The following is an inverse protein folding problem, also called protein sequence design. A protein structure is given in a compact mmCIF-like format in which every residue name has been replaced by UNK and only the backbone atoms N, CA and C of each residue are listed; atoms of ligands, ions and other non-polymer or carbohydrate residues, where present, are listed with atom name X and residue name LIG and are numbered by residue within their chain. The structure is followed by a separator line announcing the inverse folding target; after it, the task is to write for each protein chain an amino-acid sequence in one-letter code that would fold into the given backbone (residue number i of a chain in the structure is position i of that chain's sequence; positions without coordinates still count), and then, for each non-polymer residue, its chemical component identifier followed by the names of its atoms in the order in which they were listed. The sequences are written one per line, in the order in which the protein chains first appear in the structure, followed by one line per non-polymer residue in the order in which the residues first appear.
data_IF_955327756643
#
_entry.id   IF_955327756643
#
_cell.length_a   1.000
_cell.length_b   1.000
_cell.length_c   1.000
_cell.angle_alpha   90.00
_cell.angle_beta   90.00
_cell.angle_gamma   90.00
#
_symmetry.space_group_name_H-M   'P 1'
#
loop_
_entity.id
_entity.type
_entity.pdbx_description
1 polymer ?
#
# COMPACT_ATOMS: atom_id res chain seq x y z
N UNK A 1 -2.22 -12.24 -33.42
CA UNK A 1 -3.54 -11.67 -32.53
C UNK A 1 -4.03 -10.53 -32.62
N UNK A 2 -5.33 -10.22 -32.24
CA UNK A 2 -5.61 -8.98 -32.13
C UNK A 2 -5.87 -8.55 -30.24
N UNK A 3 -5.76 -7.59 -29.89
CA UNK A 3 -5.90 -7.39 -28.57
C UNK A 3 -6.94 -6.54 -28.67
N UNK A 4 -8.47 -6.64 -27.72
CA UNK A 4 -9.43 -6.06 -27.30
C UNK A 4 -8.98 -5.08 -26.62
N UNK A 5 -9.37 -4.15 -27.04
CA UNK A 5 -8.83 -2.69 -26.28
C UNK A 5 -10.33 -1.79 -25.49
N UNK A 6 -11.55 -2.90 -25.67
CA UNK A 6 -12.64 -2.52 -25.50
C UNK A 6 -13.97 -1.78 -26.46
N UNK A 7 -14.98 -2.14 -26.48
CA UNK A 7 -15.99 -1.97 -27.60
C UNK A 7 -16.35 -0.33 -27.94
N UNK A 8 -16.10 0.83 -26.98
CA UNK A 8 -16.01 2.16 -27.24
C UNK A 8 -17.35 2.76 -27.09
N UNK A 9 -18.47 1.85 -26.15
CA UNK A 9 -19.94 2.32 -25.87
C UNK A 9 -19.66 3.54 -25.33
N UNK A 10 -19.14 4.14 -24.84
CA UNK A 10 -19.21 5.83 -24.16
C UNK A 10 -18.83 6.52 -25.31
N UNK A 11 -18.24 6.15 -26.73
CA UNK A 11 -17.47 7.11 -27.59
C UNK A 11 -16.93 8.17 -27.06
N UNK A 12 -16.56 9.11 -27.54
CA UNK A 12 -15.53 10.51 -27.00
C UNK A 12 -15.58 11.00 -25.95
N UNK A 13 -15.14 11.19 -24.90
CA UNK A 13 -15.28 11.83 -23.63
C UNK A 13 -14.08 12.68 -23.30
N UNK A 14 -14.53 13.77 -22.67
CA UNK A 14 -13.44 14.54 -21.83
C UNK A 14 -13.65 15.09 -20.74
N UNK A 15 -13.24 14.26 -19.04
CA UNK A 15 -13.12 14.91 -18.32
C UNK A 15 -12.55 15.99 -18.05
N UNK A 16 -12.83 17.26 -17.83
CA UNK A 16 -12.15 18.86 -17.51
C UNK A 16 -12.65 19.00 -15.95
N UNK A 17 -12.79 17.63 -15.29
CA UNK A 17 -13.02 18.37 -13.50
C UNK A 17 -12.83 16.69 -12.96
N UNK A 18 -12.51 16.94 -11.84
CA UNK A 18 -12.46 15.72 -10.64
C UNK A 18 -13.74 14.85 -10.76
N UNK A 19 -13.31 13.59 -10.73
CA UNK A 19 -14.24 12.79 -11.31
C UNK A 19 -14.24 11.67 -10.53
N UNK A 20 -15.33 10.47 -10.09
CA UNK A 20 -15.09 9.23 -9.87
C UNK A 20 -15.98 8.24 -10.87
N UNK A 21 -15.38 7.34 -11.27
CA UNK A 21 -15.59 6.26 -12.27
C UNK A 21 -16.15 5.00 -11.78
N UNK A 22 -17.19 4.33 -12.68
CA UNK A 22 -17.47 3.29 -12.06
C UNK A 22 -16.08 2.07 -12.05
N UNK A 23 -16.19 0.62 -12.10
CA UNK A 23 -15.54 0.02 -12.01
C UNK A 23 -14.62 -0.19 -13.34
N UNK A 24 -15.95 -0.66 -14.44
CA UNK A 24 -15.23 -0.80 -15.54
C UNK A 24 -15.92 0.15 -16.86
N UNK A 25 -15.13 0.71 -17.56
CA UNK A 25 -15.63 1.51 -18.79
C UNK A 25 -15.02 1.93 -19.92
N UNK A 26 -15.51 1.64 -20.84
CA UNK A 26 -15.36 1.79 -22.06
C UNK A 26 -15.64 2.58 -23.11
N UNK A 27 -14.64 3.11 -23.51
CA UNK A 27 -14.21 4.57 -24.16
C UNK A 27 -14.14 4.51 -25.63
N UNK A 28 -14.61 5.21 -26.33
CA UNK A 28 -14.08 5.00 -27.95
C UNK A 28 -12.41 6.38 -28.02
N UNK A 29 -12.61 7.76 -27.45
CA UNK A 29 -11.64 8.32 -27.08
C UNK A 29 -11.71 8.67 -25.60
N UNK A 30 -10.66 9.01 -24.92
CA UNK A 30 -10.93 9.86 -23.77
C UNK A 30 -9.52 10.25 -23.66
N UNK A 31 -9.97 11.98 -23.26
CA UNK A 31 -9.44 12.86 -22.79
C UNK A 31 -9.48 13.33 -21.14
N UNK A 32 -8.03 13.16 -20.37
CA UNK A 32 -8.25 13.30 -19.00
C UNK A 32 -7.56 15.00 -18.94
N UNK A 33 -8.18 15.74 -19.12
CA UNK A 33 -7.07 17.17 -18.66
C UNK A 33 -6.62 17.31 -17.74
N UNK A 34 -5.36 18.28 -18.14
CA UNK A 34 -3.95 18.55 -17.03
C UNK A 34 -5.17 19.27 -15.63
N UNK A 35 -4.61 19.01 -14.47
CA UNK A 35 -4.74 19.13 -13.67
C UNK A 35 -6.62 18.39 -12.63
N UNK A 36 -6.61 17.33 -13.63
CA UNK A 36 -8.27 16.62 -13.26
C UNK A 36 -7.46 15.42 -12.74
N UNK A 37 -8.29 15.18 -11.67
CA UNK A 37 -8.06 13.92 -10.95
C UNK A 37 -9.33 12.58 -11.11
N UNK A 38 -9.16 11.97 -11.72
CA UNK A 38 -10.24 10.66 -12.08
C UNK A 38 -9.87 9.67 -11.21
N UNK A 39 -10.96 9.72 -10.47
CA UNK A 39 -10.82 8.04 -9.22
C UNK A 39 -11.68 7.12 -9.83
N UNK A 40 -10.95 5.94 -9.78
CA UNK A 40 -10.94 4.78 -10.17
C UNK A 40 -11.17 3.81 -8.69
N UNK A 41 -12.66 2.87 -9.02
CA UNK A 41 -12.17 2.44 -7.94
C UNK A 41 -11.39 0.65 -7.58
N UNK A 42 -11.33 0.11 -6.79
CA UNK A 42 -10.07 -0.83 -6.71
C UNK A 42 -10.12 -2.17 -7.63
N UNK A 43 -9.66 -2.59 -8.25
CA UNK A 43 -9.93 -3.28 -9.30
C UNK A 43 -11.22 -2.39 -10.10
N UNK A 44 -10.14 -1.49 -11.08
CA UNK A 44 -11.14 -0.52 -11.73
C UNK A 44 -10.27 -0.76 -12.96
N UNK A 45 -10.90 -1.08 -14.28
CA UNK A 45 -10.57 -1.13 -15.97
C UNK A 45 -11.13 -0.23 -16.61
N UNK A 46 -10.11 0.64 -17.31
CA UNK A 46 -10.28 1.81 -18.35
C UNK A 46 -10.06 0.98 -19.49
N UNK A 47 -10.95 0.89 -20.16
CA UNK A 47 -10.69 0.43 -21.97
C UNK A 47 -11.22 1.45 -22.45
N UNK A 48 -10.29 2.20 -23.87
CA UNK A 48 -10.04 2.62 -24.56
C UNK A 48 -9.88 2.31 -26.45
N UNK A 49 -10.46 2.23 -26.94
CA UNK A 49 -10.92 1.28 -27.79
C UNK A 49 -9.86 1.96 -29.21
N UNK A 50 -9.54 3.12 -28.61
CA UNK A 50 -8.41 4.01 -29.65
C UNK A 50 -7.58 4.83 -28.91
N UNK A 51 -7.78 5.93 -28.61
CA UNK A 51 -6.93 7.03 -28.18
C UNK A 51 -7.26 7.39 -26.57
N UNK A 52 -6.54 6.97 -25.74
CA UNK A 52 -6.02 7.19 -24.06
C UNK A 52 -5.35 9.00 -24.26
N UNK A 53 -5.89 10.04 -24.08
CA UNK A 53 -4.90 11.52 -24.20
C UNK A 53 -4.83 11.72 -22.47
N UNK A 54 -3.90 11.07 -21.60
CA UNK A 54 -3.38 11.33 -20.01
C UNK A 54 -2.95 12.45 -19.98
N UNK A 55 -3.61 13.75 -19.90
CA UNK A 55 -2.73 15.05 -18.85
C UNK A 55 -2.81 14.70 -17.28
N UNK A 56 -3.79 14.62 -17.15
CA UNK A 56 -4.39 14.70 -15.76
C UNK A 56 -3.84 13.02 -14.58
N UNK A 57 -4.91 13.34 -13.71
CA UNK A 57 -4.14 11.89 -12.58
C UNK A 57 -5.29 10.70 -12.59
N UNK A 58 -5.20 9.18 -12.87
CA UNK A 58 -6.35 8.49 -12.51
C UNK A 58 -5.02 7.89 -11.17
N UNK A 59 -6.52 7.98 -10.30
CA UNK A 59 -6.32 7.43 -9.00
C UNK A 59 -7.10 6.32 -8.46
N UNK A 60 -6.10 5.03 -7.35
CA UNK A 60 -7.20 4.71 -6.84
C UNK A 60 -7.86 5.49 -5.96
N UNK A 61 -9.54 4.91 -5.68
CA UNK A 61 -9.96 5.46 -4.31
C UNK A 61 -10.49 4.53 -3.66
N UNK A 62 -9.93 3.63 -3.09
CA UNK A 62 -10.49 2.24 -2.51
C UNK A 62 -9.58 1.71 -2.12
N UNK A 63 -9.03 1.42 -0.61
CA UNK A 63 -8.65 0.87 0.30
C UNK A 63 -9.00 -0.60 0.04
N UNK A 64 -7.90 -1.57 0.24
CA UNK A 64 -7.63 -2.81 0.36
C UNK A 64 -6.93 -3.49 1.49
N UNK A 65 -7.22 -3.75 2.40
CA UNK A 65 -6.68 -4.14 3.42
C UNK A 65 -6.91 -2.74 4.55
N UNK A 66 -7.59 -2.68 5.42
CA UNK A 66 -7.98 -1.38 5.95
C UNK A 66 -6.66 -1.73 7.27
N UNK A 67 -6.05 -0.29 7.19
CA UNK A 67 -5.44 -0.68 8.43
C UNK A 67 -5.72 -0.73 10.00
N UNK A 68 -5.50 -1.54 11.19
CA UNK A 68 -6.43 -2.12 12.16
C UNK A 68 -6.40 -0.35 13.24
N UNK A 69 -7.53 -1.13 13.29
CA UNK A 69 -8.27 0.26 13.72
C UNK A 69 -8.02 -0.05 15.67
N UNK A 70 -7.21 0.89 16.43
CA UNK A 70 -7.24 1.10 17.56
C UNK A 70 -7.80 1.86 18.41
N UNK A 71 -8.32 2.14 19.82
CA UNK A 71 -8.16 3.20 20.50
C UNK A 71 -7.21 3.82 20.92
N UNK A 72 -5.81 2.93 20.77
CA UNK A 72 -5.04 3.92 21.85
C UNK A 72 -3.56 3.90 21.09
N UNK A 73 -3.38 3.59 19.67
CA UNK A 73 -2.51 3.22 18.37
C UNK A 73 -3.22 3.29 17.28
N UNK A 74 -2.00 4.19 16.61
CA UNK A 74 -2.78 4.96 15.43
C UNK A 74 -2.71 4.41 14.22
N UNK A 75 -3.88 4.64 13.31
CA UNK A 75 -4.21 3.55 12.28
C UNK A 75 -2.89 3.49 11.29
N UNK A 76 -2.99 1.87 10.92
CA UNK A 76 -1.98 1.55 10.18
C UNK A 76 -2.36 2.10 8.38
N UNK A 77 -1.57 2.20 7.26
CA UNK A 77 -1.71 3.18 6.31
C UNK A 77 -2.29 1.56 5.42
N UNK A 78 -3.45 2.37 4.74
CA UNK A 78 -4.10 1.47 3.88
C UNK A 78 -3.81 0.94 2.37
N UNK A 79 -3.74 -0.06 2.04
CA UNK A 79 -2.57 -0.52 0.35
C UNK A 79 -3.44 0.63 -0.53
N UNK A 80 -2.81 0.57 -1.82
CA UNK A 80 -2.75 1.49 -2.36
C UNK A 80 -4.02 0.53 -4.12
N UNK A 81 -4.27 -0.42 -3.58
CA UNK A 81 -5.30 -1.08 -4.47
C UNK A 81 -4.49 -1.45 -6.04
N UNK A 82 -5.78 -1.39 -7.12
CA UNK A 82 -5.21 -2.16 -8.52
C UNK A 82 -6.13 -0.73 -9.28
N UNK A 83 -5.46 -0.89 -10.74
CA UNK A 83 -6.24 -0.30 -12.01
C UNK A 83 -5.54 -1.10 -13.01
N UNK A 84 -6.10 -1.62 -14.33
CA UNK A 84 -5.58 -1.44 -15.71
C UNK A 84 -6.11 -0.31 -16.65
N UNK A 85 -5.65 0.07 -16.90
CA UNK A 85 -5.18 1.11 -18.19
C UNK A 85 -5.26 0.17 -19.38
N UNK A 86 -6.02 -0.10 -20.51
CA UNK A 86 -6.06 -0.46 -21.23
C UNK A 86 -6.74 0.43 -23.37
N UNK A 87 -5.62 0.53 -23.82
CA UNK A 87 -5.89 1.72 -24.49
C UNK A 87 -5.40 1.32 -25.85
N UNK A 88 -5.43 1.29 -27.51
CA UNK A 88 -4.92 0.98 -28.15
C UNK A 88 -3.56 1.92 -28.70
N UNK A 89 -3.87 3.16 -28.04
CA UNK A 89 -2.99 4.40 -28.22
C UNK A 89 -3.06 5.31 -26.82
N UNK A 90 -1.77 5.37 -26.09
CA UNK A 90 -2.10 6.61 -24.87
C UNK A 90 -0.91 7.53 -25.52
N UNK A 91 -1.41 8.95 -25.07
CA UNK A 91 -0.51 9.96 -25.01
C UNK A 91 -0.85 10.98 -24.16
N UNK A 92 0.23 12.08 -24.05
CA UNK A 92 0.22 12.86 -22.51
C UNK A 92 1.44 12.71 -22.06
N UNK A 93 1.25 13.62 -20.14
CA UNK A 93 2.08 13.48 -19.65
C UNK A 93 2.09 12.82 -18.08
N UNK A 94 0.57 12.35 -18.01
CA UNK A 94 0.12 12.08 -16.86
C UNK A 94 0.20 10.98 -15.69
N UNK A 95 -0.64 11.03 -14.62
CA UNK A 95 0.12 10.15 -13.78
C UNK A 95 -0.95 9.06 -13.91
N UNK A 96 -0.69 7.91 -13.53
CA UNK A 96 -1.25 6.88 -13.13
C UNK A 96 -1.01 6.01 -11.42
N UNK A 97 -1.79 6.39 -10.38
CA UNK A 97 -1.24 6.12 -9.24
C UNK A 97 -1.98 5.28 -8.30
N UNK A 98 -1.80 4.46 -7.69
CA UNK A 98 -2.04 3.35 -6.71
C UNK A 98 -1.36 2.50 -5.60
N UNK A 99 -0.45 3.68 -4.95
CA UNK A 99 0.34 4.12 -4.06
C UNK A 99 -0.59 3.98 -2.57
N UNK A 100 0.21 3.33 -1.40
CA UNK A 100 -0.52 2.87 -0.36
C UNK A 100 -0.37 4.20 0.64
N UNK A 101 -1.16 4.10 1.79
CA UNK A 101 -0.92 5.44 2.23
C UNK A 101 -0.44 5.14 3.72
N UNK A 102 0.37 6.31 4.61
CA UNK A 102 0.75 6.58 5.17
C UNK A 102 0.24 6.14 6.27
N UNK A 103 0.70 5.60 7.04
CA UNK A 103 0.84 5.48 8.51
C UNK A 103 0.53 5.94 9.96
N UNK A 104 -0.91 6.30 10.62
CA UNK A 104 -0.79 7.30 11.65
C UNK A 104 0.68 7.55 12.52
N UNK A 105 0.73 8.67 12.59
CA UNK A 105 1.97 9.32 14.00
C UNK A 105 1.41 9.03 15.20
N UNK A 106 1.79 8.15 16.35
CA UNK A 106 1.36 7.67 17.53
C UNK A 106 1.43 8.77 18.61
N UNK A 107 -0.03 8.57 19.59
CA UNK A 107 -0.69 9.87 19.78
C UNK A 107 0.17 9.68 21.66
N UNK A 108 0.56 11.31 22.05
CA UNK A 108 0.61 11.64 23.16
C UNK A 108 0.03 11.16 24.21
N UNK A 109 -1.08 10.70 24.34
CA UNK A 109 -2.28 10.80 25.51
C UNK A 109 -2.45 9.34 26.07
N UNK A 110 -1.91 9.35 27.42
CA UNK A 110 -2.01 8.19 27.98
C UNK A 110 -3.49 7.44 28.38
N UNK A 111 -4.16 7.17 27.32
CA UNK A 111 -5.21 5.99 27.67
C UNK A 111 -5.04 5.20 28.61
N UNK A 112 -5.80 4.86 29.45
CA UNK A 112 -5.38 3.09 29.92
C UNK A 112 -6.15 2.09 28.98
N UNK A 113 -5.23 2.10 28.41
CA UNK A 113 -5.64 1.01 27.52
C UNK A 113 -5.02 -0.64 27.97
N UNK A 114 -5.38 -1.36 28.12
CA UNK A 114 -4.94 -2.70 28.67
C UNK A 114 -5.00 -4.07 27.31
N UNK A 115 -5.22 -3.23 26.12
CA UNK A 115 -6.54 -3.76 24.85
C UNK A 115 -5.37 -3.89 23.86
N UNK A 116 -4.98 -5.44 23.90
CA UNK A 116 -4.03 -6.39 23.30
C UNK A 116 -3.23 -6.01 22.22
N UNK A 117 -2.45 -6.95 21.31
CA UNK A 117 -1.57 -6.77 20.23
C UNK A 117 -2.39 -6.20 18.97
N UNK A 118 -2.05 -5.12 18.25
CA UNK A 118 -2.69 -5.31 17.03
C UNK A 118 -2.68 -6.13 16.22
N UNK A 119 -3.96 -6.49 15.06
CA UNK A 119 -3.81 -7.28 14.44
C UNK A 119 -2.94 -6.88 12.90
N UNK A 120 -2.40 -7.81 12.69
CA UNK A 120 -1.64 -7.85 11.27
C UNK A 120 -3.53 -7.24 10.15
N UNK A 121 -2.81 -5.79 9.53
CA UNK A 121 -3.55 -5.67 8.05
C UNK A 121 -3.89 -6.86 7.25
N UNK A 122 -4.65 -7.66 7.55
CA UNK A 122 -4.97 -8.67 6.90
C UNK A 122 -5.21 -8.77 5.12
N UNK A 123 -4.56 -9.53 4.24
CA UNK A 123 -5.13 -9.82 2.84
C UNK A 123 -6.46 -10.02 2.90
N UNK A 124 -7.27 -9.79 1.74
CA UNK A 124 -8.91 -10.52 1.05
C UNK A 124 -8.26 -11.51 0.49
N UNK A 125 -8.88 -12.70 1.74
CA UNK A 125 -8.77 -13.58 2.04
C UNK A 125 -9.74 -14.76 0.09
N UNK A 126 -9.46 -15.00 -0.77
CA UNK A 126 -9.71 -15.80 -1.82
C UNK A 126 -10.58 -16.99 -1.46
N UNK A 127 -11.43 -17.59 -1.82
CA UNK A 127 -11.96 -18.94 -1.04
C UNK A 127 -11.46 -19.77 -2.06
N UNK A 128 -11.11 -20.81 -1.58
CA UNK A 128 -11.16 -22.09 -2.80
C UNK A 128 -9.49 -22.51 -3.43
N UNK A 129 -8.84 -21.76 -3.16
CA UNK A 129 -7.19 -22.31 -3.57
C UNK A 129 -6.15 -22.40 -2.18
N UNK A 130 -5.12 -23.11 -2.54
CA UNK A 130 -4.29 -23.05 -1.58
C UNK A 130 -3.63 -22.33 -1.12
N UNK A 131 -3.38 -21.52 0.20
CA UNK A 131 -2.62 -20.70 0.58
C UNK A 131 -1.36 -20.74 0.45
N UNK A 132 -0.30 -20.55 -0.64
CA UNK A 132 0.44 -20.28 -0.81
C UNK A 132 0.96 -19.29 -1.64
N UNK A 133 0.42 -18.66 -2.65
CA UNK A 133 0.41 -17.60 -3.42
C UNK A 133 -0.13 -16.13 -2.92
N UNK A 134 -1.02 -15.38 -1.82
CA UNK A 134 -1.27 -14.22 -1.06
C UNK A 134 -0.55 -14.13 0.24
N UNK A 135 -0.39 -12.73 -0.15
CA UNK A 135 0.84 -11.61 0.55
C UNK A 135 -0.27 -11.69 1.81
N UNK A 136 0.32 -11.82 3.01
CA UNK A 136 -0.12 -11.50 4.47
C UNK A 136 0.35 -10.27 4.51
N UNK A 137 -0.59 -9.00 4.44
CA UNK A 137 0.08 -7.87 5.81
C UNK A 137 1.13 -8.10 6.88
N UNK A 138 1.93 -7.45 7.02
CA UNK A 138 2.54 -7.55 8.73
C UNK A 138 1.78 -7.42 9.58
N UNK A 139 2.04 -8.33 10.52
CA UNK A 139 1.40 -8.37 11.94
C UNK A 139 1.50 -7.00 12.54
N UNK A 140 0.72 -6.38 13.08
CA UNK A 140 1.00 -5.21 13.99
C UNK A 140 1.83 -4.97 14.72
N UNK A 141 2.24 -3.80 15.64
CA UNK A 141 3.12 -4.02 16.64
C UNK A 141 2.46 -4.39 17.80
N UNK A 142 3.38 -5.37 18.53
CA UNK A 142 2.75 -5.72 20.19
C UNK A 142 3.03 -4.64 21.10
N UNK A 143 1.64 -5.15 22.18
CA UNK A 143 1.66 -4.41 23.01
C UNK A 143 2.97 -4.35 24.19
N UNK A 144 3.33 -3.31 24.88
CA UNK A 144 4.16 -3.17 25.92
C UNK A 144 3.57 -3.83 27.13
N UNK A 145 4.11 -5.32 27.77
CA UNK A 145 3.74 -5.25 28.82
C UNK A 145 4.35 -4.73 30.35
N UNK A 146 4.02 -5.22 31.46
CA UNK A 146 4.42 -4.03 32.57
C UNK A 146 5.90 -4.24 33.10
N UNK A 147 6.66 -5.11 32.25
CA UNK A 147 8.20 -5.15 32.77
C UNK A 147 8.73 -5.32 31.61
N UNK A 148 8.35 -4.92 30.16
CA UNK A 148 9.19 -4.91 28.74
C UNK A 148 9.05 -4.09 27.87
N UNK A 149 9.82 -3.60 26.67
CA UNK A 149 9.64 -2.81 26.15
C UNK A 149 8.69 -3.42 25.04
N UNK A 150 7.64 -2.53 24.19
CA UNK A 150 6.59 -2.51 23.71
C UNK A 150 7.44 -3.60 22.01
N UNK A 151 7.36 -4.65 21.86
CA UNK A 151 8.21 -5.51 20.76
C UNK A 151 7.59 -4.42 19.54
N UNK A 152 8.17 -3.98 18.71
CA UNK A 152 7.94 -3.62 17.35
C UNK A 152 7.26 -4.58 16.38
N UNK A 153 6.75 -4.33 15.54
CA UNK A 153 5.72 -4.85 14.80
C UNK A 153 6.66 -5.76 14.14
N UNK A 154 6.07 -7.16 13.68
CA UNK A 154 7.52 -8.00 12.83
C UNK A 154 7.07 -7.40 11.22
N UNK A 155 8.45 -8.00 10.81
CA UNK A 155 8.05 -7.86 9.25
C UNK A 155 6.97 -8.08 8.80
N UNK A 156 6.92 -7.23 7.51
CA UNK A 156 5.57 -7.71 6.50
C UNK A 156 6.16 -9.24 5.79
N UNK A 157 5.57 -10.16 5.29
CA UNK A 157 5.24 -11.11 4.50
C UNK A 157 5.47 -10.52 3.14
N UNK A 158 6.02 -10.73 1.87
CA UNK A 158 6.32 -10.85 0.42
C UNK A 158 5.37 -12.01 0.34
N UNK A 159 4.68 -12.19 -0.82
CA UNK A 159 4.04 -12.81 -1.81
C UNK A 159 5.24 -12.79 -2.65
N UNK A 160 6.08 -13.50 -2.69
CA UNK A 160 7.00 -13.26 -4.08
C UNK A 160 6.19 -14.52 -4.97
N UNK A 161 5.05 -13.82 -5.61
CA UNK A 161 5.33 -14.00 -6.47
C UNK A 161 6.75 -13.99 -7.22
N UNK A 162 7.24 -15.12 -7.53
CA UNK A 162 8.43 -15.30 -7.76
C UNK A 162 8.54 -14.73 -9.32
N UNK A 163 9.75 -13.32 -9.37
CA UNK A 163 9.77 -12.86 -10.94
C UNK A 163 9.79 -13.71 -11.99
N UNK A 164 9.83 -14.92 -11.84
CA UNK A 164 9.57 -15.77 -12.93
C UNK A 164 8.37 -16.92 -12.81
N UNK A 165 7.14 -16.71 -12.27
CA UNK A 165 5.85 -17.10 -12.09
C UNK A 165 5.33 -15.59 -12.65
N UNK A 166 5.85 -14.35 -12.69
CA UNK A 166 5.31 -13.09 -13.04
C UNK A 166 4.78 -13.80 -14.50
N UNK A 167 5.87 -14.08 -15.40
CA UNK A 167 5.67 -14.54 -16.64
C UNK A 167 4.27 -15.41 -16.83
N UNK A 168 4.71 -16.62 -15.88
CA UNK A 168 3.56 -17.61 -16.22
C UNK A 168 1.78 -17.15 -15.90
N UNK A 169 1.82 -16.01 -14.58
CA UNK A 169 0.69 -15.36 -14.02
C UNK A 169 -0.02 -14.53 -15.58
N UNK A 170 1.29 -13.68 -16.21
CA UNK A 170 0.39 -12.75 -17.11
C UNK A 170 0.39 -13.81 -18.47
N UNK A 171 0.95 -15.10 -18.54
CA UNK A 171 0.42 -15.77 -19.99
C UNK A 171 -0.66 -16.81 -19.28
N UNK A 172 -1.08 -17.06 -18.47
CA UNK A 172 -2.32 -17.80 -17.79
C UNK A 172 -3.25 -17.29 -17.63
N UNK A 173 -3.07 -15.90 -16.56
CA UNK A 173 -4.36 -15.31 -16.80
C UNK A 173 -5.02 -13.67 -17.41
N UNK A 174 -3.58 -12.56 -17.27
CA UNK A 174 -3.78 -11.99 -18.14
C UNK A 174 -4.11 -12.46 -19.70
N UNK A 175 -3.37 -13.06 -20.44
CA UNK A 175 -3.82 -13.32 -22.06
C UNK A 175 -5.12 -13.85 -22.54
N UNK A 176 -4.90 -15.00 -21.56
CA UNK A 176 -6.53 -15.68 -22.03
C UNK A 176 -7.59 -14.97 -21.39
N UNK A 177 -7.51 -14.00 -20.72
CA UNK A 177 -8.13 -13.01 -20.34
C UNK A 177 -8.66 -11.83 -21.29
N UNK A 178 -7.77 -11.48 -22.25
CA UNK A 178 -7.58 -10.37 -22.97
C UNK A 178 -8.69 -11.18 -24.13
N UNK A 179 -8.80 -12.27 -24.11
CA UNK A 179 -9.76 -12.70 -24.90
C UNK A 179 -11.15 -12.92 -25.16
N UNK A 180 -11.75 -13.25 -23.96
CA UNK A 180 -12.86 -13.33 -22.92
C UNK A 180 -13.12 -11.99 -22.54
N UNK A 181 -14.48 -11.83 -22.87
CA UNK A 181 -14.76 -10.30 -22.62
C UNK A 181 -15.52 -10.14 -20.93
N UNK A 182 -15.14 -11.04 -20.60
CA UNK A 182 -15.07 -10.63 -19.15
C UNK A 182 -13.03 -10.74 -18.83
N UNK A 183 -12.65 -9.92 -18.46
CA UNK A 183 -11.51 -9.63 -17.32
C UNK A 183 -11.58 -9.88 -16.32
N UNK A 184 -11.23 -10.98 -15.84
CA UNK A 184 -12.01 -12.06 -14.23
C UNK A 184 -10.65 -10.53 -13.62
N UNK A 185 -11.91 -9.57 -12.52
CA UNK A 185 -11.37 -8.76 -11.97
C UNK A 185 -10.07 -9.12 -11.62
N UNK A 186 -9.12 -8.00 -11.46
CA UNK A 186 -7.37 -8.42 -11.40
C UNK A 186 -7.95 -8.44 -9.65
N UNK A 187 -8.12 -9.41 -8.89
CA UNK A 187 -8.32 -9.20 -7.59
C UNK A 187 -6.89 -9.93 -7.20
N UNK A 188 -6.36 -9.24 -7.71
CA UNK A 188 -4.07 -9.29 -7.23
C UNK A 188 -4.49 -8.48 -6.01
N UNK A 189 -3.87 -8.97 -5.29
CA UNK A 189 -4.00 -9.08 -4.07
C UNK A 189 -3.20 -7.94 -2.78
N UNK A 190 -3.41 -6.88 -2.53
CA UNK A 190 -2.17 -5.88 -1.69
C UNK A 190 -2.76 -6.02 0.17
N UNK A 191 -2.11 -6.35 0.43
CA UNK A 191 -2.01 -6.07 2.04
C UNK A 191 -1.96 -5.02 2.59
N UNK A 192 -2.55 -4.42 3.59
CA UNK A 192 -2.91 -3.23 4.31
C UNK A 192 -1.80 -3.20 5.20
N UNK A 193 -1.32 -1.89 6.04
CA UNK A 193 -0.60 -1.84 6.86
C UNK A 193 -0.97 -2.35 8.58
N UNK A 194 0.06 -2.89 9.17
CA UNK A 194 -0.20 -3.36 10.56
C UNK A 194 -0.44 -2.13 11.53
N UNK A 195 -1.32 -2.03 12.26
CA UNK A 195 -1.53 -0.71 13.39
C UNK A 195 -0.48 -1.13 13.97
N UNK A 196 -0.08 0.51 14.82
CA UNK A 196 0.94 0.50 15.69
C UNK A 196 0.23 -0.32 16.92
N UNK A 197 1.45 -0.72 18.13
CA UNK A 197 0.98 -1.09 19.10
C UNK A 197 0.81 0.20 19.99
N UNK A 198 -0.34 -0.09 21.52
CA UNK A 198 -0.83 1.56 22.30
C UNK A 198 0.31 1.09 23.24
N UNK A 199 1.14 2.45 23.77
CA UNK A 199 1.82 2.01 24.99
C UNK A 199 1.19 1.81 26.24
N UNK A 200 1.77 1.71 27.21
CA UNK A 200 1.20 0.93 28.61
C UNK A 200 1.23 2.35 29.60
N UNK A 201 -0.02 2.36 30.04
CA UNK A 201 -0.56 3.09 31.29
C UNK A 201 -1.27 2.18 32.37
N UNK A 202 -0.59 2.51 33.45
CA UNK A 202 -1.58 2.08 34.39
C UNK A 202 -1.18 3.21 35.94
N UNK A 203 -2.11 2.95 36.22
CA UNK A 203 -2.84 4.19 37.46
C UNK A 203 -2.36 3.44 38.94
N UNK A 204 -1.50 2.26 38.88
CA UNK A 204 -0.90 1.30 39.97
C UNK A 204 0.40 1.49 40.22
N UNK A 205 0.48 2.51 41.65
CA UNK A 205 1.14 2.95 42.10
C UNK A 205 2.97 2.04 42.39
N UNK A 206 3.30 1.27 41.53
CA UNK A 206 4.64 0.76 41.42
C UNK A 206 5.32 -0.13 40.54
N UNK A 207 4.82 0.04 39.47
CA UNK A 207 5.13 -0.86 38.21
C UNK A 207 5.93 0.31 36.89
N UNK A 208 6.74 -0.26 36.29
CA UNK A 208 7.24 0.05 35.12
C UNK A 208 6.25 0.33 33.60
N UNK A 209 6.54 1.78 33.32
CA UNK A 209 5.40 2.29 32.05
C UNK A 209 6.88 1.87 31.06
N UNK A 210 6.29 1.09 30.25
CA UNK A 210 7.05 0.74 28.65
C UNK A 210 6.33 1.78 27.71
N UNK A 211 7.05 1.97 26.89
CA UNK A 211 6.38 2.41 25.33
C UNK A 211 5.63 1.76 24.33
N UNK A 212 4.86 2.16 24.00
CA UNK A 212 4.51 1.09 23.03
C UNK A 212 5.42 0.71 21.57
N UNK A 213 5.41 -0.44 20.91
CA UNK A 213 5.74 -0.79 19.78
C UNK A 213 5.20 -0.30 18.60
N UNK A 214 5.56 0.43 17.31
CA UNK A 214 5.29 0.65 16.57
C UNK A 214 4.82 -0.71 15.58
N UNK A 215 4.10 -0.50 14.52
CA UNK A 215 3.13 -1.03 13.90
C UNK A 215 4.14 -1.59 12.84
N UNK A 216 4.29 -2.79 11.78
CA UNK A 216 4.83 -3.15 10.67
C UNK A 216 3.96 -2.92 9.43
N UNK A 217 4.87 -2.26 8.47
CA UNK A 217 4.30 -2.18 7.25
C UNK A 217 3.65 -3.05 5.99
N UNK A 218 2.66 -2.41 5.47
CA UNK A 218 2.16 -3.31 4.91
C UNK A 218 2.74 -4.13 3.52
N UNK A 219 2.84 -5.21 3.32
CA UNK A 219 3.45 -6.18 2.53
C UNK A 219 2.91 -5.73 1.48
N UNK A 220 3.25 -5.88 -0.26
CA UNK A 220 2.78 -6.28 -1.37
C UNK A 220 3.01 -7.16 -2.32
N UNK A 221 2.51 -7.91 -3.39
CA UNK A 221 2.82 -8.72 -4.09
C UNK A 221 4.30 -8.48 -4.58
N UNK A 222 4.57 -7.70 -4.62
CA UNK A 222 5.85 -7.67 -5.25
C UNK A 222 6.75 -6.78 -4.21
N UNK A 223 6.64 -6.15 -3.30
CA UNK A 223 7.95 -5.72 -2.17
C UNK A 223 7.12 -6.11 -0.34
N UNK A 224 8.20 -6.03 0.34
CA UNK A 224 8.15 -6.52 1.95
C UNK A 224 8.21 -5.20 2.13
N UNK A 225 6.85 -5.04 3.45
CA UNK A 225 6.98 -3.92 4.36
C UNK A 225 7.63 -4.36 5.33
N UNK A 226 8.51 -3.54 5.67
CA UNK A 226 9.03 -2.66 7.24
C UNK A 226 9.34 -3.44 8.33
N UNK A 227 9.57 -3.86 9.26
CA UNK A 227 8.96 -4.09 10.35
C UNK A 227 8.90 -2.69 11.30
N UNK A 228 8.21 -2.71 12.37
CA UNK A 228 7.60 -1.60 13.07
C UNK A 228 9.31 -1.45 14.27
N UNK A 229 9.18 -0.07 15.25
CA UNK A 229 10.57 -0.06 15.78
C UNK A 229 9.89 -0.62 17.50
N UNK A 230 10.90 -0.44 18.51
CA UNK A 230 10.58 -1.16 19.66
C UNK A 230 10.16 0.16 20.58
N UNK A 231 9.30 0.15 21.21
CA UNK A 231 9.25 1.14 22.19
C UNK A 231 10.30 1.22 23.45
N UNK A 232 10.26 2.54 23.99
CA UNK A 232 11.25 2.72 25.36
C UNK A 232 11.72 2.01 26.42
N UNK A 233 12.34 1.70 27.26
CA UNK A 233 12.57 1.23 28.37
C UNK A 233 12.07 2.40 29.72
N UNK A 234 10.38 2.93 29.99
CA UNK A 234 10.24 3.71 31.18
C UNK A 234 10.35 3.14 32.85
N UNK A 235 10.79 3.34 33.72
CA UNK A 235 10.95 3.35 34.83
C UNK A 235 9.55 3.48 35.95
N UNK A 236 9.58 2.72 36.80
CA UNK A 236 8.65 2.76 37.90
C UNK A 236 7.65 3.57 38.04
N UNK A 237 7.32 5.06 38.59
CA UNK A 237 7.48 6.30 38.99
C UNK A 237 7.07 7.49 37.44
N UNK A 238 6.99 6.97 35.92
CA UNK A 238 6.22 7.77 35.43
C UNK A 238 5.28 7.57 34.66
N UNK A 239 4.33 8.59 34.40
CA UNK A 239 3.40 8.63 33.51
C UNK A 239 2.80 7.76 32.32
N UNK A 240 1.97 7.39 31.78
CA UNK A 240 1.91 6.47 30.78
C UNK A 240 2.87 7.18 29.58
N UNK A 241 3.10 6.07 29.47
CA UNK A 241 4.55 6.21 27.48
C UNK A 241 3.78 6.39 26.14
N UNK A 242 4.72 6.55 25.57
CA UNK A 242 4.51 7.23 24.23
C UNK A 242 3.41 5.77 23.64
N UNK A 243 2.51 6.11 22.76
CA UNK A 243 2.21 5.48 21.76
C UNK A 243 3.22 5.27 20.36
N UNK A 244 2.64 3.78 19.69
CA UNK A 244 3.95 3.19 18.68
C UNK A 244 3.16 4.16 17.36
N UNK A 245 4.05 4.57 16.53
CA UNK A 245 3.03 4.98 15.27
C UNK A 245 3.07 3.65 14.15
N UNK A 246 1.92 3.81 13.34
CA UNK A 246 1.20 2.62 12.34
C UNK A 246 1.87 2.91 11.41
N UNK A 247 2.21 1.42 11.04
CA UNK A 247 2.63 1.06 9.53
C UNK A 247 2.39 1.83 8.10
N UNK A 248 2.74 1.56 7.43
CA UNK A 248 2.63 2.12 5.90
C UNK A 248 1.74 0.94 5.00
N UNK A 249 1.22 1.76 4.55
CA UNK A 249 -0.01 0.64 3.41
C UNK A 249 1.02 0.42 2.24
N UNK A 250 0.96 -0.89 1.99
CA UNK A 250 1.62 -1.61 1.04
C UNK A 250 0.90 -0.74 -0.49
N UNK A 251 1.92 -0.61 -1.59
CA UNK A 251 1.49 0.11 -3.12
C UNK A 251 0.93 -0.89 -3.84
N UNK A 252 -0.05 -0.66 -4.10
CA UNK A 252 -0.41 -1.06 -5.61
C UNK A 252 -0.24 -2.08 -6.35
N UNK A 253 -1.32 -1.96 -7.63
CA UNK A 253 -0.78 -2.62 -8.88
C UNK A 253 -1.10 -1.41 -10.40
N UNK A 254 -0.48 -1.73 -11.31
CA UNK A 254 -0.92 -0.55 -12.47
C UNK A 254 -0.28 -1.44 -13.83
N UNK A 255 -1.56 -1.57 -14.07
CA UNK A 255 -0.74 -2.19 -15.72
C UNK A 255 -1.44 -1.70 -16.51
N UNK A 256 -0.51 -1.22 -17.68
CA UNK A 256 -1.06 -0.56 -18.82
C UNK A 256 -0.77 -1.80 -20.28
N UNK A 257 -1.76 -1.81 -20.89
CA UNK A 257 -2.07 -2.67 -22.45
C UNK A 257 -2.31 -1.88 -23.33
N UNK A 258 -1.35 -1.42 -24.34
CA UNK A 258 -1.34 -0.38 -25.67
C UNK A 258 -0.11 -0.81 -26.20
N UNK A 259 -0.63 -0.44 -27.90
CA UNK A 259 -0.02 -0.51 -28.79
C UNK A 259 1.57 0.33 -28.85
N UNK A 260 1.14 1.62 -28.31
CA UNK A 260 2.06 2.76 -27.95
C UNK A 260 1.59 3.24 -26.72
N UNK A 261 2.86 3.02 -25.59
CA UNK A 261 3.30 4.17 -24.52
C UNK A 261 4.30 4.69 -24.44
N UNK A 262 3.85 6.06 -24.40
CA UNK A 262 4.83 7.19 -23.94
C UNK A 262 5.91 7.38 -22.92
N UNK A 263 7.20 7.62 -23.07
CA UNK A 263 8.06 7.25 -21.75
C UNK A 263 7.59 8.51 -20.60
N UNK A 264 6.68 9.34 -20.82
CA UNK A 264 6.53 10.85 -20.28
C UNK A 264 5.11 10.64 -19.39
N UNK A 265 4.57 9.01 -19.10
CA UNK A 265 3.63 8.86 -18.68
C UNK A 265 4.42 8.33 -17.16
N UNK A 266 3.92 8.53 -16.28
CA UNK A 266 4.08 7.94 -14.82
C UNK A 266 3.12 7.32 -14.10
N UNK A 267 3.47 6.20 -13.74
CA UNK A 267 2.88 4.88 -13.16
C UNK A 267 3.64 4.67 -11.67
N UNK A 268 2.88 4.82 -10.52
CA UNK A 268 3.18 4.85 -9.09
C UNK A 268 2.48 4.05 -8.16
N UNK A 269 3.38 2.97 -7.87
CA UNK A 269 2.78 2.00 -7.02
C UNK A 269 3.15 2.30 -5.63
N UNK A 270 3.93 3.10 -5.43
CA UNK A 270 4.67 3.21 -4.02
C UNK A 270 3.84 2.75 -2.73
N UNK A 271 4.72 1.85 -1.86
CA UNK A 271 4.57 1.72 -0.21
C UNK A 271 4.61 3.19 0.59
N UNK A 272 3.35 3.11 1.08
CA UNK A 272 3.26 4.31 2.53
C UNK A 272 4.19 4.19 3.44
N UNK A 273 4.62 5.49 3.71
CA UNK A 273 5.61 5.80 4.91
C UNK A 273 4.84 5.12 6.35
N UNK A 274 5.63 4.55 7.05
CA UNK A 274 5.21 5.02 8.70
C UNK A 274 4.88 5.71 9.58
N UNK A 275 4.14 6.09 10.60
CA UNK A 275 4.40 7.00 11.31
C UNK A 275 5.43 6.86 12.23
N UNK A 276 5.15 7.95 12.59
CA UNK A 276 6.41 8.47 13.88
C UNK A 276 5.44 8.01 15.81
N UNK A 277 6.79 7.36 16.18
CA UNK A 277 6.22 7.22 17.38
C UNK A 277 6.00 8.22 18.32
N UNK A 278 5.41 8.53 19.63
CA UNK A 278 4.72 9.15 20.25
C UNK A 278 6.22 10.07 21.12
N UNK A 279 6.02 11.51 21.45
CA UNK A 279 7.28 11.69 22.31
C UNK A 279 6.40 11.84 24.09
N UNK A 280 7.39 11.74 24.50
CA UNK A 280 6.85 11.82 26.01
C UNK A 280 8.21 12.18 27.14
N UNK A 281 7.62 13.39 27.65
CA UNK A 281 8.54 14.13 28.59
C UNK A 281 8.76 13.40 30.24
N UNK A 282 7.81 12.77 30.24
CA UNK A 282 7.87 11.87 31.68
C UNK A 282 8.35 10.35 31.41
N UNK A 283 7.99 9.79 30.29
CA UNK A 283 8.15 8.02 29.97
C UNK A 283 8.34 7.96 29.22
N UNK A 284 8.83 6.83 28.78
CA UNK A 284 9.53 6.10 27.71
C UNK A 284 7.98 6.77 26.00
N UNK A 285 9.22 7.50 25.10
CA UNK A 285 8.88 7.39 23.84
C UNK A 285 8.45 5.93 23.00
N UNK A 286 7.63 5.72 22.20
CA UNK A 286 7.05 5.40 21.07
C UNK A 286 7.83 4.55 20.23
N UNK A 287 7.72 3.39 19.91
CA UNK A 287 8.43 2.69 18.25
C UNK A 287 8.15 3.74 17.22
N UNK A 288 8.56 3.93 16.08
CA UNK A 288 8.25 4.41 14.70
C UNK A 288 7.61 2.92 14.49
N UNK A 289 6.77 3.56 13.46
CA UNK A 289 5.74 2.49 12.61
C UNK A 289 6.99 1.65 11.36
N UNK A 290 6.67 0.33 10.90
CA UNK A 290 7.62 -0.08 9.33
C UNK A 290 6.88 0.60 8.03
N UNK A 291 8.13 0.96 6.98
CA UNK A 291 6.83 1.42 5.67
C UNK A 291 6.43 0.21 4.97
N UNK A 292 5.85 0.81 4.01
CA UNK A 292 4.95 -0.19 3.26
C UNK A 292 5.77 -0.50 2.22
N UNK A 293 6.05 -1.85 1.77
CA UNK A 293 6.30 -2.61 0.30
C UNK A 293 5.92 -2.12 -0.58
N UNK A 294 6.47 -1.56 -1.55
CA UNK A 294 6.44 -1.13 -3.05
C UNK A 294 5.55 -1.94 -3.68
N UNK A 295 5.10 -1.72 -4.60
CA UNK A 295 3.93 -1.83 -5.42
C UNK A 295 4.25 -3.02 -6.69
N UNK A 296 3.16 -3.66 -7.54
CA UNK A 296 3.23 -3.56 -9.22
C UNK A 296 3.33 -3.05 -10.12
N UNK A 297 3.83 -2.64 -11.02
CA UNK A 297 4.10 -2.15 -12.72
C UNK A 297 4.19 -2.73 -13.63
N UNK A 298 2.99 -3.33 -14.45
CA UNK A 298 3.32 -3.68 -15.50
C UNK A 298 3.09 -2.98 -17.27
N UNK A 299 3.72 -3.11 -17.92
CA UNK A 299 3.64 -2.71 -19.21
C UNK A 299 3.53 -3.52 -20.47
N UNK A 300 2.36 -3.57 -20.85
CA UNK A 300 2.53 -4.56 -22.18
C UNK A 300 2.17 -3.34 -23.36
N UNK A 301 3.28 -3.17 -24.02
CA UNK A 301 3.90 -2.15 -25.38
C UNK A 301 4.61 -2.60 -26.03
N UNK A 302 4.67 -2.23 -26.89
CA UNK A 302 6.13 -2.13 -28.32
C UNK A 302 6.52 -0.51 -27.96
N UNK A 303 6.02 0.23 -26.84
CA UNK A 303 6.39 1.40 -26.57
C UNK A 303 7.80 1.81 -26.21
N UNK A 304 7.77 2.90 -25.48
CA UNK A 304 9.01 3.45 -24.36
C UNK A 304 8.70 2.54 -23.17
N UNK A 305 9.30 2.34 -22.21
CA UNK A 305 8.54 2.10 -20.79
C UNK A 305 8.61 3.38 -20.14
N UNK A 306 6.99 3.72 -19.27
CA UNK A 306 6.76 4.67 -18.86
C UNK A 306 7.91 5.03 -17.36
N UNK A 307 8.02 6.08 -17.03
CA UNK A 307 8.74 6.43 -15.62
C UNK A 307 7.74 5.91 -14.47
N UNK A 308 8.17 4.75 -13.98
CA UNK A 308 7.96 4.27 -12.56
C UNK A 308 8.31 4.48 -11.31
N UNK A 309 7.34 4.46 -10.29
CA UNK A 309 8.42 4.56 -8.93
C UNK A 309 7.00 3.55 -8.15
N UNK A 310 7.83 2.77 -7.82
CA UNK A 310 7.66 1.15 -6.92
C UNK A 310 8.15 1.34 -5.78
N UNK A 311 8.93 2.07 -5.46
CA UNK A 311 9.59 2.06 -3.91
C UNK A 311 8.67 1.71 -2.94
N UNK A 312 9.17 1.28 -1.90
CA UNK A 312 8.93 1.16 -0.47
C UNK A 312 8.60 2.23 -0.06
N UNK A 313 7.91 2.73 0.99
CA UNK A 313 7.72 3.34 1.70
C UNK A 313 8.88 3.29 3.32
N UNK A 314 9.05 4.69 3.41
CA UNK A 314 9.81 4.99 4.44
C UNK A 314 9.72 4.66 5.94
N UNK A 315 10.60 4.01 6.95
CA UNK A 315 9.83 4.02 8.11
C UNK A 315 9.85 4.79 9.27
N UNK A 316 8.90 4.73 10.34
CA UNK A 316 8.37 6.51 10.57
C UNK A 316 9.41 6.45 12.23
N UNK A 317 10.10 7.59 12.63
CA UNK A 317 10.79 7.16 13.62
C UNK A 317 10.27 7.44 15.26
N UNK A 318 11.20 7.02 15.66
CA UNK A 318 10.96 6.93 17.03
C UNK A 318 10.73 7.71 17.96
N UNK A 319 9.89 7.85 19.01
CA UNK A 319 9.35 8.92 19.86
C UNK A 319 10.58 9.26 20.76
N UNK A 320 10.80 10.12 20.77
CA UNK A 320 11.99 10.74 22.03
C UNK A 320 11.64 11.16 23.32
N UNK A 321 12.80 10.88 24.97
CA UNK A 321 12.27 10.76 25.81
C UNK A 321 13.24 11.54 26.71
N UNK A 322 13.04 12.93 27.12
CA UNK A 322 14.26 13.39 27.95
C UNK A 322 14.54 12.29 29.40
N UNK A 323 13.67 11.31 29.89
CA UNK A 323 13.77 11.03 31.20
C UNK A 323 14.34 9.44 30.73
N UNK A 324 13.32 8.69 30.06
CA UNK A 324 13.61 7.47 30.16
C UNK A 324 13.56 6.79 28.77
N UNK A 325 14.60 7.29 27.80
CA UNK A 325 14.96 6.42 26.62
C UNK A 325 13.97 6.53 25.09
N UNK A 326 14.49 7.01 24.10
CA UNK A 326 13.80 7.11 23.27
C UNK A 326 13.09 5.70 22.48
N UNK A 327 12.12 5.44 21.52
CA UNK A 327 12.03 4.50 21.08
C UNK A 327 12.61 4.17 19.85
N UNK A 328 12.47 3.14 19.00
CA UNK A 328 13.40 2.78 17.79
C UNK A 328 12.67 3.47 16.68
N UNK A 329 13.44 3.75 15.60
CA UNK A 329 12.74 3.85 14.72
C UNK A 329 12.32 2.34 13.80
N UNK A 330 11.03 2.64 13.01
CA UNK A 330 10.79 1.14 11.82
C UNK A 330 11.79 1.57 10.67
N UNK A 331 11.69 0.37 10.36
CA UNK A 331 12.37 -0.31 8.42
C UNK A 331 11.64 -0.08 7.46
N UNK A 332 12.29 0.78 6.47
CA UNK A 332 11.73 0.85 5.56
C UNK A 332 11.14 -0.36 4.43
N UNK A 333 9.77 -0.34 3.90
CA UNK A 333 9.70 -1.22 2.84
C UNK A 333 11.06 -1.19 1.68
N UNK A 334 10.87 -2.58 1.27
CA UNK A 334 11.07 -3.02 0.14
C UNK A 334 10.66 -2.23 -0.94
N UNK A 335 11.66 -2.57 -2.25
CA UNK A 335 11.01 -1.88 -3.84
C UNK A 335 10.35 -2.54 -4.25
N UNK A 336 9.33 -2.15 -5.23
CA UNK A 336 8.51 -3.28 -5.99
C UNK A 336 9.18 -4.13 -7.22
N UNK A 337 8.33 -4.23 -7.87
CA UNK A 337 8.97 -4.86 -9.05
C UNK A 337 8.00 -4.05 -10.41
N UNK A 338 8.72 -4.00 -11.38
CA UNK A 338 8.45 -3.20 -13.21
C UNK A 338 8.35 -4.85 -13.83
N UNK A 339 8.00 -4.47 -14.82
CA UNK A 339 7.81 -5.47 -15.83
C UNK A 339 7.50 -4.61 -17.39
N UNK A 340 8.09 -4.66 -18.26
CA UNK A 340 8.17 -4.22 -19.51
C UNK A 340 7.99 -5.64 -20.39
N UNK A 341 6.58 -5.90 -21.08
CA UNK A 341 6.30 -6.86 -21.91
C UNK A 341 6.03 -7.11 -23.71
N UNK A 342 6.81 -6.63 -24.42
CA UNK A 342 6.87 -6.33 -26.01
C UNK A 342 5.54 -7.07 -26.38
N UNK A 343 4.52 -6.28 -27.02
CA UNK A 343 3.22 -6.98 -27.73
C UNK A 343 3.61 -8.03 -28.47
N UNK A 344 5.12 -8.23 -29.02
CA UNK A 344 5.52 -9.01 -30.13
C UNK A 344 5.33 -10.24 -29.99
N UNK A 345 5.95 -10.38 -28.49
CA UNK A 345 5.82 -11.61 -27.62
C UNK A 345 5.15 -12.33 -27.36
N UNK A 346 3.75 -12.17 -27.42
CA UNK A 346 2.49 -12.30 -27.07
C UNK A 346 2.13 -13.39 -28.25
N UNK A 347 2.70 -14.43 -28.80
CA UNK A 347 2.60 -14.72 -30.15
C UNK A 347 2.26 -16.05 -29.84
#
# INVERSE_FOLDING_TARGET
MAIDYGSGELGDVTISSNTTLEKIREYQNLTIQSGVTVTVPNGGIIQVADTLTLNGTIKVGYRVGSGANYSAGNHGGDAGGSVAVIAKTITGSGVVSADGEVGGTGGTGGGNNNSGNGNSGLPPVIPGKSDSLITSGSNGGGSSNFSSNGAGGGNGSSTIIDKDMVSIWLDQWLIPSVHVSAFPSPKLLHGGGGAGGAGSNTSSNNNSTGGGGGGGGGGSAAGKGGSGGSGGNGNANSGGGGDGGGGGGAGGMVIFISDSLPSNITANAKGGAGGDGANSSNAAGGGGGGGGGGGFVVAISNGAAPSYDVSGGAGGAGGTSSALGSGNSGNSGENGIIKTIPIGVMG
#
